data_IF_768516790886
#
_entry.id   IF_768516790886
#
_cell.length_a   1.000
_cell.length_b   1.000
_cell.length_c   1.000
_cell.angle_alpha   90.00
_cell.angle_beta   90.00
_cell.angle_gamma   90.00
#
_symmetry.space_group_name_H-M   'P 1'
#
loop_
_entity.id
_entity.type
_entity.pdbx_description
1 polymer ?
#
# COMPACT_ATOMS: atom_id res chain seq x y z
N UNK A 1 51.86 46.04 -22.90
CA UNK A 1 50.36 45.85 -22.54
C UNK A 1 49.54 44.47 -23.26
N UNK A 2 49.52 43.80 -21.84
CA UNK A 2 49.60 42.42 -22.49
C UNK A 2 47.32 41.97 -21.84
N UNK A 3 47.08 41.80 -23.39
CA UNK A 3 45.74 41.32 -23.03
C UNK A 3 45.92 39.65 -22.97
N UNK A 4 45.32 39.69 -21.65
CA UNK A 4 44.72 37.99 -21.40
C UNK A 4 43.88 37.48 -22.03
N UNK A 5 43.64 36.97 -23.22
CA UNK A 5 42.40 36.11 -23.27
C UNK A 5 42.56 35.25 -23.60
N UNK A 6 41.62 34.71 -22.08
CA UNK A 6 41.47 33.07 -22.70
C UNK A 6 40.07 32.66 -21.85
N UNK A 7 39.23 33.10 -22.66
CA UNK A 7 37.96 31.90 -22.52
C UNK A 7 38.23 30.86 -22.59
N UNK A 8 37.33 30.06 -21.38
CA UNK A 8 37.79 28.82 -21.19
C UNK A 8 36.66 27.77 -21.94
N UNK A 9 37.40 27.59 -23.05
CA UNK A 9 36.87 26.15 -23.96
C UNK A 9 36.12 25.75 -22.87
N UNK A 10 34.51 25.40 -23.29
CA UNK A 10 33.58 24.08 -22.51
C UNK A 10 34.16 22.99 -23.21
N UNK A 11 34.69 22.14 -23.04
CA UNK A 11 34.99 20.77 -23.62
C UNK A 11 34.00 20.22 -23.74
N UNK A 12 33.41 20.08 -24.77
CA UNK A 12 31.88 19.42 -25.21
C UNK A 12 32.61 18.24 -24.88
N UNK A 13 31.45 17.52 -23.79
CA UNK A 13 31.43 16.01 -22.97
C UNK A 13 30.45 15.34 -24.42
N UNK A 14 31.36 14.50 -24.54
CA UNK A 14 31.06 13.42 -26.03
C UNK A 14 29.58 12.94 -25.74
N UNK A 15 28.70 13.23 -26.55
CA UNK A 15 27.30 12.62 -26.27
C UNK A 15 27.02 11.04 -26.16
N UNK A 16 27.92 10.29 -26.73
CA UNK A 16 28.27 9.10 -26.10
C UNK A 16 28.42 8.82 -24.60
N UNK A 17 28.95 9.48 -23.80
CA UNK A 17 29.43 9.55 -22.70
C UNK A 17 28.54 9.72 -21.82
N UNK A 18 27.58 10.45 -22.08
CA UNK A 18 26.24 11.64 -21.33
C UNK A 18 24.84 10.40 -21.68
N UNK A 19 24.94 9.46 -22.94
CA UNK A 19 23.91 8.38 -23.39
C UNK A 19 24.51 7.24 -22.41
N UNK A 20 25.37 6.73 -22.29
CA UNK A 20 26.08 5.71 -21.16
C UNK A 20 26.15 6.18 -19.52
N UNK A 21 26.06 7.27 -19.22
CA UNK A 21 26.06 7.77 -17.93
C UNK A 21 24.31 8.01 -17.58
N UNK A 22 23.58 8.03 -18.82
CA UNK A 22 22.31 8.15 -18.45
C UNK A 22 21.39 6.71 -18.05
N UNK A 23 22.04 5.76 -19.11
CA UNK A 23 22.09 4.32 -19.07
C UNK A 23 22.28 3.79 -17.51
N UNK A 24 23.27 3.81 -17.28
CA UNK A 24 24.23 3.48 -16.00
C UNK A 24 23.04 3.60 -15.13
N UNK A 25 22.64 4.87 -14.99
CA UNK A 25 21.87 5.93 -13.49
C UNK A 25 20.42 5.23 -13.98
N UNK A 26 20.06 4.91 -14.99
CA UNK A 26 18.71 4.17 -15.39
C UNK A 26 18.31 3.25 -14.61
N UNK A 27 19.97 1.90 -15.06
CA UNK A 27 19.94 0.56 -14.27
C UNK A 27 19.76 0.81 -13.02
N UNK A 28 21.00 1.55 -12.04
CA UNK A 28 21.06 1.96 -11.24
C UNK A 28 19.58 2.20 -9.99
N UNK A 29 18.90 3.31 -10.82
CA UNK A 29 17.54 3.35 -10.04
C UNK A 29 16.75 2.31 -10.03
N UNK A 30 16.59 1.33 -11.29
CA UNK A 30 16.22 0.35 -11.48
C UNK A 30 16.43 -0.96 -10.74
N UNK A 31 17.66 -0.90 -10.25
CA UNK A 31 18.24 -2.00 -9.51
C UNK A 31 17.74 -1.60 -7.87
N UNK A 32 18.32 -0.54 -7.25
CA UNK A 32 17.63 0.18 -6.20
C UNK A 32 16.28 0.26 -5.64
N UNK A 33 15.09 0.49 -6.55
CA UNK A 33 14.00 0.51 -6.38
C UNK A 33 13.31 -0.80 -6.77
N UNK A 34 13.88 -1.70 -7.08
CA UNK A 34 13.14 -2.88 -7.34
C UNK A 34 13.09 -3.87 -6.04
N UNK A 35 14.13 -3.43 -5.29
CA UNK A 35 14.14 -4.20 -4.10
C UNK A 35 13.03 -3.55 -3.36
N UNK A 36 12.67 -4.96 -2.23
CA UNK A 36 11.89 -4.62 -0.88
C UNK A 36 11.84 -3.44 -0.25
N UNK A 37 11.34 -2.45 -0.21
CA UNK A 37 11.06 -1.24 0.37
C UNK A 37 10.08 -1.20 1.72
N UNK A 38 10.58 -0.79 2.68
CA UNK A 38 10.07 -0.92 3.66
C UNK A 38 10.12 1.03 4.21
N UNK A 39 8.62 0.90 3.94
CA UNK A 39 8.14 2.53 4.42
C UNK A 39 6.98 2.68 5.61
N UNK A 40 7.75 3.01 7.24
CA UNK A 40 7.36 2.92 8.17
C UNK A 40 8.06 3.36 9.49
N UNK A 41 9.33 3.37 9.26
CA UNK A 41 10.79 3.11 10.15
C UNK A 41 10.94 4.37 11.15
N UNK A 42 10.50 5.61 10.00
CA UNK A 42 11.08 7.21 10.84
C UNK A 42 10.57 8.06 9.97
N UNK A 43 10.76 7.86 8.63
CA UNK A 43 10.41 8.99 7.56
C UNK A 43 8.93 9.04 7.30
N UNK A 44 8.50 10.53 6.81
CA UNK A 44 7.14 10.52 6.48
C UNK A 44 6.81 9.65 5.06
N UNK A 45 5.92 8.79 4.89
CA UNK A 45 6.05 8.32 3.59
C UNK A 45 5.41 8.66 2.30
N UNK A 46 5.33 9.59 2.49
CA UNK A 46 4.40 10.97 1.63
C UNK A 46 5.70 11.76 1.13
N UNK A 47 6.56 12.28 2.50
CA UNK A 47 8.06 13.03 1.97
C UNK A 47 8.81 12.11 1.64
N UNK A 48 8.99 11.11 1.35
CA UNK A 48 9.91 9.83 0.52
C UNK A 48 9.23 9.42 -0.41
N UNK A 49 8.25 9.53 -0.63
CA UNK A 49 7.65 8.69 -2.26
C UNK A 49 7.53 10.11 -3.13
N UNK A 50 7.14 11.31 -2.77
CA UNK A 50 7.22 12.55 -3.13
C UNK A 50 9.15 13.30 -3.74
N UNK A 51 9.62 13.23 -2.86
CA UNK A 51 11.64 12.80 -2.43
C UNK A 51 11.89 12.31 -3.40
N UNK A 52 11.38 10.74 -3.94
CA UNK A 52 12.37 10.58 -4.96
C UNK A 52 11.51 10.20 -6.45
N UNK A 53 10.56 10.96 -6.01
CA UNK A 53 10.14 11.97 -7.60
C UNK A 53 9.63 10.35 -8.60
N UNK A 54 8.72 10.79 -9.70
CA UNK A 54 7.60 10.38 -10.33
C UNK A 54 8.85 9.31 -11.39
N UNK A 55 9.55 9.78 -11.68
CA UNK A 55 10.11 8.90 -12.76
C UNK A 55 11.11 7.73 -11.85
N UNK A 56 11.41 7.59 -10.96
CA UNK A 56 12.24 6.51 -10.07
C UNK A 56 10.97 5.64 -8.95
N UNK A 57 9.39 6.06 -8.74
CA UNK A 57 8.19 5.37 -8.47
C UNK A 57 7.92 4.28 -9.50
N UNK A 58 8.26 4.70 -11.30
CA UNK A 58 8.21 3.46 -12.08
C UNK A 58 8.65 2.09 -11.57
N UNK A 59 9.89 2.48 -10.93
CA UNK A 59 10.46 1.30 -10.66
C UNK A 59 10.40 0.47 -9.55
N UNK A 60 9.96 0.95 -8.78
CA UNK A 60 8.83 0.26 -7.38
C UNK A 60 7.87 -0.73 -7.91
N UNK A 61 8.51 -2.12 -7.39
CA UNK A 61 8.39 -3.38 -7.82
C UNK A 61 7.79 -3.83 -6.00
N UNK A 62 7.98 -3.97 -5.04
CA UNK A 62 8.01 -4.57 -3.63
C UNK A 62 8.06 -3.53 -2.46
N UNK A 63 7.01 -3.04 -2.14
CA UNK A 63 6.70 -1.61 -1.19
C UNK A 63 5.87 -2.27 -0.09
N UNK A 64 6.55 -2.49 1.04
CA UNK A 64 6.05 -2.75 2.50
C UNK A 64 5.55 -1.60 3.39
N UNK A 65 4.13 -1.67 3.97
CA UNK A 65 3.85 -0.36 4.53
C UNK A 65 3.52 -0.69 6.06
N UNK A 66 4.11 -0.09 6.68
CA UNK A 66 4.42 0.00 8.08
C UNK A 66 5.42 -0.43 8.75
N UNK A 67 5.85 -0.76 10.08
CA UNK A 67 7.35 -1.63 10.65
C UNK A 67 6.83 -2.57 10.95
N UNK A 68 7.60 -3.17 11.33
CA UNK A 68 7.40 -4.96 12.02
C UNK A 68 6.55 -4.13 13.23
N UNK A 69 7.08 -3.54 13.67
CA UNK A 69 6.63 -3.07 15.08
C UNK A 69 5.37 -1.87 15.43
N UNK A 70 4.46 -1.62 13.94
CA UNK A 70 3.38 -0.77 13.61
C UNK A 70 3.37 -0.04 13.01
N UNK A 71 2.65 1.26 13.05
CA UNK A 71 2.54 2.61 12.44
C UNK A 71 3.05 3.84 13.49
N UNK A 72 4.12 4.27 13.35
CA UNK A 72 4.45 5.44 14.47
C UNK A 72 3.45 6.88 13.60
N UNK A 73 2.20 6.82 13.75
CA UNK A 73 1.74 8.02 13.02
C UNK A 73 1.04 8.89 13.92
N UNK A 74 0.78 10.08 14.31
CA UNK A 74 0.19 10.39 15.04
C UNK A 74 -1.56 10.36 14.95
N UNK A 75 -2.58 9.61 15.81
CA UNK A 75 -3.42 9.00 15.90
C UNK A 75 -4.48 10.11 15.07
N UNK A 76 -4.32 11.26 14.78
CA UNK A 76 -5.79 11.86 14.26
C UNK A 76 -5.86 11.85 12.55
N UNK A 77 -4.29 11.51 11.50
CA UNK A 77 -4.13 11.64 10.11
C UNK A 77 -4.49 10.45 9.40
N UNK A 78 -4.26 9.36 10.62
CA UNK A 78 -3.43 7.69 9.58
C UNK A 78 -4.11 7.79 8.57
N UNK A 79 -5.17 7.40 8.36
CA UNK A 79 -6.30 7.21 6.83
C UNK A 79 -5.58 8.49 5.75
N UNK A 80 -5.67 9.65 6.44
CA UNK A 80 -5.03 10.83 4.96
C UNK A 80 -4.06 10.54 4.61
N UNK A 81 -3.52 9.92 5.42
CA UNK A 81 -1.73 9.45 4.74
C UNK A 81 -1.51 8.31 4.09
N UNK A 82 -2.13 7.20 4.27
CA UNK A 82 -2.79 6.13 4.01
C UNK A 82 -3.07 6.34 2.48
N UNK A 83 -4.02 6.96 2.02
CA UNK A 83 -4.93 7.32 0.63
C UNK A 83 -3.92 8.28 0.17
N UNK A 84 -3.01 9.55 0.34
CA UNK A 84 -2.18 10.18 -0.04
C UNK A 84 -0.62 9.25 -0.51
N UNK A 85 -0.50 8.40 0.30
CA UNK A 85 0.35 6.85 0.05
C UNK A 85 0.04 6.44 -1.31
N UNK A 86 -1.35 5.94 -1.07
CA UNK A 86 -1.73 5.38 -2.00
C UNK A 86 -1.69 5.59 -3.40
N UNK A 87 -2.17 7.11 -3.51
CA UNK A 87 -2.28 8.14 -4.69
C UNK A 87 -0.91 8.06 -5.50
N UNK A 88 -0.08 8.22 -4.63
CA UNK A 88 1.59 7.99 -4.82
C UNK A 88 1.71 7.28 -5.73
N UNK A 89 1.62 5.95 -4.94
CA UNK A 89 1.90 4.63 -5.56
C UNK A 89 0.85 4.13 -6.48
N UNK A 90 -0.17 5.03 -6.93
CA UNK A 90 -0.66 4.60 -8.16
C UNK A 90 -0.35 4.81 -9.49
N UNK A 91 0.75 5.68 -8.93
CA UNK A 91 1.89 6.40 -10.36
C UNK A 91 2.45 5.18 -10.39
N UNK A 92 3.03 4.23 -9.77
CA UNK A 92 4.09 2.96 -9.86
C UNK A 92 3.28 1.96 -10.48
N UNK A 93 3.58 1.72 -12.11
CA UNK A 93 3.29 0.75 -12.86
C UNK A 93 3.60 -0.71 -12.79
N UNK A 94 5.42 -0.59 -12.41
CA UNK A 94 5.48 -1.79 -11.99
C UNK A 94 5.18 -2.35 -10.78
N UNK A 95 4.51 -1.85 -10.13
CA UNK A 95 4.49 -2.73 -8.71
C UNK A 95 3.58 -3.92 -9.17
N UNK A 96 4.81 -5.07 -7.93
CA UNK A 96 4.05 -6.25 -7.97
C UNK A 96 3.31 -6.59 -6.71
N UNK A 97 4.06 -6.14 -5.51
CA UNK A 97 3.46 -6.46 -4.27
C UNK A 97 3.54 -4.89 -3.19
N UNK A 98 2.38 -4.89 -2.54
CA UNK A 98 2.51 -4.25 -1.26
C UNK A 98 1.75 -4.80 -0.33
N UNK A 99 2.53 -4.87 0.41
CA UNK A 99 2.48 -5.33 1.84
C UNK A 99 2.13 -4.45 2.79
N UNK A 100 0.81 -4.70 3.36
CA UNK A 100 0.67 -3.98 4.72
C UNK A 100 0.63 -4.41 6.00
N UNK A 101 1.22 -3.56 6.51
CA UNK A 101 2.41 -4.78 7.97
C UNK A 101 1.70 -4.14 9.01
N UNK A 102 0.78 -3.02 8.76
CA UNK A 102 0.06 -2.24 10.08
C UNK A 102 -0.72 -1.48 9.11
N UNK A 103 -2.31 -0.88 10.07
CA UNK A 103 -3.15 -0.07 9.38
C UNK A 103 -3.50 0.77 10.64
N UNK A 104 -4.23 1.64 10.75
CA UNK A 104 -5.32 1.83 11.84
C UNK A 104 -6.60 1.25 11.89
N UNK A 105 -6.76 0.13 12.23
CA UNK A 105 -8.32 -0.44 11.43
C UNK A 105 -9.21 1.10 12.68
N UNK A 106 -10.43 1.30 12.40
CA UNK A 106 -11.75 2.16 12.95
C UNK A 106 -12.39 1.06 13.97
N UNK A 107 -13.15 1.65 14.72
CA UNK A 107 -13.70 0.86 16.04
C UNK A 107 -15.14 -0.07 14.95
N UNK A 108 -15.16 -1.22 14.93
CA UNK A 108 -15.93 -2.05 14.44
C UNK A 108 -17.42 -1.93 15.52
N UNK A 109 -18.54 -1.41 14.78
CA UNK A 109 -19.38 -1.40 15.78
C UNK A 109 -20.44 -2.98 15.44
N UNK A 110 -19.55 -3.29 16.72
CA UNK A 110 -20.27 -5.14 16.99
C UNK A 110 -21.53 -5.27 17.17
N UNK A 111 -22.69 -4.53 17.19
CA UNK A 111 -24.33 -4.38 17.40
C UNK A 111 -24.46 -4.69 16.34
N UNK A 112 -24.16 -4.13 14.84
CA UNK A 112 -24.38 -4.27 13.51
C UNK A 112 -24.36 -5.64 13.52
N UNK A 113 -23.62 -6.46 14.17
CA UNK A 113 -23.64 -8.20 13.60
C UNK A 113 -24.32 -9.32 15.00
N UNK A 114 -24.87 -8.87 15.83
CA UNK A 114 -25.80 -9.04 16.71
C UNK A 114 -27.41 -9.40 16.09
N UNK A 115 -27.72 -10.36 16.42
CA UNK A 115 -29.06 -11.02 15.83
C UNK A 115 -30.16 -10.04 16.74
N UNK A 116 -31.22 -10.72 16.92
CA UNK A 116 -32.13 -9.86 17.53
C UNK A 116 -31.91 -10.62 19.20
N UNK A 117 -31.79 -11.75 19.22
CA UNK A 117 -30.87 -11.95 20.56
C UNK A 117 -30.14 -11.87 21.25
N UNK A 118 -29.06 -11.08 20.31
CA UNK A 118 -27.83 -10.58 21.22
C UNK A 118 -26.50 -11.45 21.05
N UNK A 119 -26.44 -12.44 20.31
CA UNK A 119 -25.53 -13.29 19.96
C UNK A 119 -24.97 -13.01 18.26
N UNK A 120 -23.75 -12.93 18.45
CA UNK A 120 -22.85 -13.05 16.76
C UNK A 120 -23.62 -13.67 15.69
N UNK A 121 -23.74 -13.32 14.82
CA UNK A 121 -24.32 -14.04 13.83
C UNK A 121 -23.00 -14.76 13.10
N UNK A 122 -22.08 -14.31 13.38
CA UNK A 122 -20.69 -14.62 12.70
C UNK A 122 -19.24 -14.66 13.53
N UNK A 123 -18.66 -15.47 13.71
CA UNK A 123 -16.69 -15.50 14.14
C UNK A 123 -16.52 -13.61 13.96
N UNK A 124 -16.48 -13.85 15.55
CA UNK A 124 -15.66 -12.01 15.02
C UNK A 124 -14.14 -11.64 14.78
N UNK A 125 -13.63 -12.80 14.58
CA UNK A 125 -12.52 -12.99 13.79
C UNK A 125 -12.93 -12.83 11.86
N UNK A 126 -14.39 -13.17 11.91
CA UNK A 126 -14.37 -12.99 10.23
C UNK A 126 -14.81 -11.69 9.93
N UNK A 127 -15.78 -10.87 10.81
CA UNK A 127 -15.90 -9.78 10.77
C UNK A 127 -14.95 -8.98 10.55
N UNK A 128 -14.14 -9.36 11.33
CA UNK A 128 -12.56 -8.42 11.48
C UNK A 128 -12.34 -8.25 10.04
N UNK A 129 -12.03 -9.64 9.86
CA UNK A 129 -11.54 -9.99 8.19
C UNK A 129 -12.06 -8.81 7.41
N UNK A 130 -13.58 -8.89 7.22
CA UNK A 130 -14.31 -8.27 5.99
C UNK A 130 -14.14 -6.93 6.30
N UNK A 131 -14.35 -5.99 7.35
CA UNK A 131 -13.73 -4.74 8.12
C UNK A 131 -12.52 -4.49 7.01
N UNK A 132 -11.30 -4.91 7.61
CA UNK A 132 -9.89 -5.10 7.22
C UNK A 132 -10.08 -5.27 5.63
N UNK A 133 -10.47 -6.01 5.37
CA UNK A 133 -10.82 -6.29 3.61
C UNK A 133 -11.53 -4.65 3.05
N UNK A 134 -12.34 -4.39 3.49
CA UNK A 134 -13.20 -3.22 3.74
C UNK A 134 -12.37 -1.93 2.90
N UNK A 135 -11.69 -1.62 4.49
CA UNK A 135 -10.56 -0.44 4.77
C UNK A 135 -9.16 -0.78 3.68
N UNK A 136 -8.54 -1.64 3.84
CA UNK A 136 -7.60 -1.88 2.70
C UNK A 136 -8.26 -1.35 0.87
N UNK A 137 -9.62 -2.03 0.55
CA UNK A 137 -10.08 -1.50 -0.39
C UNK A 137 -10.27 0.12 -0.18
N UNK A 138 -11.08 0.80 0.14
CA UNK A 138 -10.66 2.16 0.68
C UNK A 138 -9.85 3.11 0.40
N UNK A 139 -8.83 1.98 1.54
CA UNK A 139 -8.00 3.52 1.10
C UNK A 139 -6.86 3.19 -0.02
N UNK A 140 -6.78 2.23 -0.70
CA UNK A 140 -6.06 2.07 -1.77
C UNK A 140 -6.86 1.91 -3.03
N UNK A 141 -7.62 2.59 -2.92
CA UNK A 141 -8.79 2.15 -4.03
C UNK A 141 -8.10 3.36 -5.09
N UNK A 142 -7.64 4.38 -5.42
CA UNK A 142 -6.47 4.71 -6.47
C UNK A 142 -5.90 3.45 -6.89
N UNK A 143 -4.79 2.60 -6.32
CA UNK A 143 -3.66 1.89 -6.72
C UNK A 143 -4.81 0.69 -7.33
N UNK A 144 -6.08 0.47 -6.67
CA UNK A 144 -6.84 -0.39 -7.42
C UNK A 144 -7.27 -0.09 -8.77
N UNK A 145 -7.91 1.13 -8.90
CA UNK A 145 -8.67 1.89 -9.69
C UNK A 145 -7.64 2.11 -11.10
N UNK A 146 -6.28 2.61 -10.98
CA UNK A 146 -5.18 2.75 -11.83
C UNK A 146 -5.19 1.09 -12.69
N UNK A 147 -5.23 0.41 -11.52
CA UNK A 147 -4.50 -0.90 -12.13
C UNK A 147 -5.77 -2.08 -12.45
N UNK A 148 -6.62 -1.72 -12.62
CA UNK A 148 -8.18 -2.30 -13.23
C UNK A 148 -8.05 -1.78 -14.62
N UNK A 149 -7.87 -0.14 -14.99
CA UNK A 149 -7.84 0.48 -16.12
C UNK A 149 -6.75 0.14 -16.98
N UNK A 150 -5.69 -0.75 -16.31
CA UNK A 150 -4.57 -1.06 -17.18
C UNK A 150 -4.95 -2.64 -17.75
N UNK A 151 -6.08 -3.60 -17.56
CA UNK A 151 -6.45 -4.45 -17.36
C UNK A 151 -6.21 -5.59 -16.20
N UNK A 152 -6.13 -5.31 -15.51
CA UNK A 152 -5.08 -6.32 -14.44
C UNK A 152 -6.84 -6.93 -13.73
N UNK A 153 -6.62 -8.16 -13.24
CA UNK A 153 -7.93 -8.78 -12.91
C UNK A 153 -8.49 -8.93 -11.48
N UNK A 154 -8.55 -8.78 -10.47
CA UNK A 154 -9.62 -9.01 -9.63
C UNK A 154 -8.73 -9.70 -8.67
N UNK A 155 -8.09 -11.17 -9.19
CA UNK A 155 -7.25 -12.24 -8.97
C UNK A 155 -6.02 -11.51 -8.40
N UNK A 156 -5.40 -11.03 -10.08
CA UNK A 156 -4.11 -10.45 -9.92
C UNK A 156 -3.95 -9.35 -8.90
N UNK A 157 -4.70 -8.60 -8.39
CA UNK A 157 -4.75 -7.62 -7.13
C UNK A 157 -5.19 -7.85 -5.97
N UNK A 158 -5.75 -9.24 -5.72
CA UNK A 158 -5.40 -10.03 -4.56
C UNK A 158 -4.27 -10.71 -4.55
N UNK A 159 -3.38 -10.41 -5.36
CA UNK A 159 -1.95 -10.88 -5.36
C UNK A 159 -1.30 -9.83 -5.23
N UNK A 160 -1.75 -8.46 -5.38
CA UNK A 160 -0.61 -7.90 -5.31
C UNK A 160 -0.87 -6.83 -3.92
N UNK A 161 -2.00 -6.95 -3.48
CA UNK A 161 -1.85 -6.21 -2.11
C UNK A 161 -2.57 -7.26 -1.12
N UNK A 162 -1.34 -7.66 0.08
CA UNK A 162 -1.39 -8.37 0.70
C UNK A 162 -1.15 -7.56 2.17
N UNK A 163 -2.25 -8.26 3.29
CA UNK A 163 -2.70 -8.08 4.63
C UNK A 163 -1.64 -9.12 5.50
N UNK A 164 -0.62 -8.26 6.09
CA UNK A 164 0.37 -8.78 7.13
C UNK A 164 -0.73 -9.73 8.13
N UNK A 165 -0.43 -10.66 8.30
CA UNK A 165 -0.46 -11.55 9.93
C UNK A 165 -0.98 -10.54 11.19
N UNK A 166 0.51 -9.54 10.67
CA UNK A 166 0.21 -8.69 12.34
C UNK A 166 -0.71 -7.95 12.40
N UNK A 167 -2.06 -7.63 11.32
CA UNK A 167 -3.18 -7.10 11.27
C UNK A 167 -4.23 -7.55 12.15
N UNK A 168 -3.84 -8.81 12.32
CA UNK A 168 -5.01 -9.99 13.14
C UNK A 168 -3.94 -10.36 14.76
N UNK A 169 -2.92 -10.33 14.52
CA UNK A 169 -2.49 -10.89 15.40
C UNK A 169 -1.92 -10.56 17.07
N UNK A 170 -2.50 -8.92 16.97
CA UNK A 170 -2.95 -8.61 18.49
C UNK A 170 -1.45 -8.18 19.24
N UNK A 171 -0.65 -8.67 18.83
CA UNK A 171 1.36 -8.28 19.66
C UNK A 171 2.06 -7.35 18.66
N UNK A 172 1.79 -5.91 19.03
CA UNK A 172 2.56 -5.04 18.25
C UNK A 172 3.67 -4.81 19.70
N UNK A 173 5.09 -4.95 20.60
CA UNK A 173 5.31 -5.13 21.86
C UNK A 173 5.31 -3.30 22.23
N UNK A 174 4.75 -2.43 21.45
CA UNK A 174 4.58 -0.99 21.89
C UNK A 174 2.71 -1.08 21.12
N UNK A 175 1.81 -0.36 21.61
CA UNK A 175 0.77 -0.50 21.86
C UNK A 175 0.17 0.89 20.97
N UNK A 176 0.47 0.81 19.62
CA UNK A 176 0.12 1.73 18.80
C UNK A 176 -0.02 1.41 17.53
N UNK A 177 -1.32 1.53 17.23
CA UNK A 177 -2.23 1.68 16.08
C UNK A 177 -3.17 0.02 16.06
N UNK A 178 -3.60 -0.13 16.78
CA UNK A 178 -5.08 -1.13 16.04
C UNK A 178 -6.23 -0.45 17.05
N UNK A 179 -7.55 -1.41 16.65
CA UNK A 179 -8.72 -1.34 17.36
C UNK A 179 -8.17 -2.67 18.18
N UNK A 180 -8.69 -1.52 19.61
CA UNK A 180 -8.62 -2.65 21.04
C UNK A 180 -9.84 -4.11 20.71
N UNK A 181 -10.81 -3.54 20.10
CA UNK A 181 -11.37 -5.01 19.92
C UNK A 181 -10.68 -6.08 18.74
N UNK A 182 -9.73 -5.81 17.62
CA UNK A 182 -9.12 -6.76 16.58
C UNK A 182 -8.47 -7.30 17.60
N UNK A 183 -7.43 -6.23 18.20
CA UNK A 183 -6.65 -6.73 19.64
C UNK A 183 -6.82 -8.05 21.19
N UNK A 184 -7.99 -7.94 20.85
CA UNK A 184 -9.12 -9.06 21.74
C UNK A 184 -9.34 -10.08 21.04
N UNK A 185 -9.18 -10.31 19.98
CA UNK A 185 -8.98 -11.83 19.55
C UNK A 185 -8.43 -12.49 19.72
N UNK A 186 -7.53 -12.56 19.94
CA UNK A 186 -6.06 -13.51 20.15
C UNK A 186 -6.17 -14.89 19.25
N UNK A 187 -6.29 -14.81 17.81
CA UNK A 187 -6.32 -15.72 16.90
C UNK A 187 -5.48 -16.65 17.15
N UNK A 188 -6.23 -17.90 17.29
CA UNK A 188 -4.83 -18.90 17.20
C UNK A 188 -4.43 -19.15 15.34
N UNK A 189 -3.43 -19.89 15.32
CA UNK A 189 -2.58 -20.33 13.67
C UNK A 189 -3.89 -20.86 12.36
N UNK A 190 -4.85 -21.32 12.75
CA UNK A 190 -5.63 -21.70 12.16
C UNK A 190 -7.18 -20.40 11.92
N UNK A 191 -7.57 -19.90 12.55
CA UNK A 191 -7.95 -18.69 13.01
C UNK A 191 -7.38 -17.47 11.95
N UNK A 192 -6.34 -17.63 12.31
CA UNK A 192 -5.31 -16.67 11.21
C UNK A 192 -5.16 -16.71 9.84
N UNK A 193 -5.22 -18.31 9.40
CA UNK A 193 -5.34 -18.58 8.21
C UNK A 193 -6.78 -18.57 7.67
N UNK A 194 -7.77 -18.19 8.45
CA UNK A 194 -8.89 -18.44 7.89
C UNK A 194 -9.64 -16.65 7.95
N UNK A 195 -8.63 -15.90 8.70
CA UNK A 195 -8.69 -14.50 8.43
C UNK A 195 -8.12 -14.10 7.22
N UNK A 196 -7.22 -14.36 7.37
CA UNK A 196 -6.31 -14.28 5.80
C UNK A 196 -7.09 -14.41 4.40
N UNK A 197 -7.35 -15.98 4.97
CA UNK A 197 -8.66 -16.30 3.72
C UNK A 197 -9.80 -15.55 3.13
N UNK A 198 -10.29 -15.40 4.32
CA UNK A 198 -11.44 -14.25 4.17
C UNK A 198 -11.57 -12.68 3.99
N UNK A 199 -10.41 -12.49 3.84
CA UNK A 199 -9.69 -10.92 3.78
C UNK A 199 -9.62 -10.99 2.52
N UNK A 200 -8.87 -11.70 1.55
CA UNK A 200 -8.93 -12.03 0.59
C UNK A 200 -10.10 -12.43 -0.77
N UNK A 201 -10.59 -13.06 -0.41
CA UNK A 201 -11.97 -13.50 -0.56
C UNK A 201 -13.03 -12.01 -0.62
N UNK A 202 -12.92 -11.25 0.46
CA UNK A 202 -13.68 -10.44 0.31
C UNK A 202 -13.69 -9.16 0.01
N UNK A 203 -12.01 -9.14 -0.62
CA UNK A 203 -11.50 -8.26 -1.08
C UNK A 203 -11.28 -8.64 -2.72
N UNK A 204 -11.38 -9.69 -3.13
CA UNK A 204 -12.03 -10.10 -4.51
C UNK A 204 -13.30 -9.57 -4.57
N UNK A 205 -14.29 -9.96 -3.93
CA UNK A 205 -15.90 -9.18 -3.88
C UNK A 205 -15.57 -7.90 -4.21
N UNK A 206 -15.01 -7.15 -3.38
CA UNK A 206 -15.33 -5.48 -3.87
C UNK A 206 -15.25 -5.32 -5.01
N UNK A 207 -13.44 -5.85 -5.02
CA UNK A 207 -12.51 -5.61 -6.81
C UNK A 207 -13.75 -6.14 -8.34
N UNK A 208 -14.35 -6.92 -7.89
CA UNK A 208 -15.47 -7.45 -9.12
C UNK A 208 -16.50 -6.55 -9.21
N UNK A 209 -16.98 -6.49 -8.23
CA UNK A 209 -18.26 -5.79 -8.10
C UNK A 209 -17.95 -3.73 -8.49
N UNK A 210 -16.61 -3.13 -8.00
CA UNK A 210 -16.19 -2.43 -8.70
C UNK A 210 -16.37 -2.41 -10.34
N UNK A 211 -15.34 -3.19 -10.55
CA UNK A 211 -15.20 -4.00 -12.16
C UNK A 211 -16.60 -4.16 -12.62
N UNK A 212 -17.62 -4.55 -12.20
CA UNK A 212 -19.06 -5.38 -13.11
C UNK A 212 -19.45 -3.21 -13.35
N UNK A 213 -19.57 -2.66 -11.96
CA UNK A 213 -20.21 -0.90 -11.84
C UNK A 213 -19.37 0.03 -13.21
N UNK A 214 -17.76 -0.55 -13.51
CA UNK A 214 -17.38 0.04 -14.34
C UNK A 214 -18.13 0.03 -15.72
N UNK A 215 -17.69 -1.16 -15.99
CA UNK A 215 -18.71 -2.14 -17.27
C UNK A 215 -19.93 -1.59 -17.52
N UNK A 216 -20.66 -1.31 -16.41
CA UNK A 216 -21.81 -1.25 -16.27
C UNK A 216 -22.31 -0.10 -15.72
N UNK A 217 -22.36 1.06 -16.14
CA UNK A 217 -22.75 2.42 -14.75
C UNK A 217 -24.52 2.52 -15.37
N UNK A 218 -24.93 2.17 -14.05
CA UNK A 218 -26.28 2.48 -14.28
C UNK A 218 -26.56 3.80 -14.70
N UNK A 219 -26.97 3.66 -15.54
CA UNK A 219 -27.63 5.10 -16.54
C UNK A 219 -28.54 5.60 -15.07
N UNK A 220 -28.30 6.56 -14.77
CA UNK A 220 -29.67 7.96 -14.48
C UNK A 220 -29.94 7.91 -15.07
#
# INVERSE_FOLDING_TARGET
MVIISTWKKRVPIAASLLRTCRFIHAEARGILYSQPILIGGQADPIVWLRGIGQANRFYLRNVHLGSTKGFELPRKDCQSVTRRVAKLLSDAPNLKSLNIRAMRIPNIDWNLHRNLSGQMQQKPWFIAAQHIAKLIYDEFRPVFSVALSRGQTPQQLCTLVKAHRNLFSGRSDQGIVFAADVLALRLNTRDIAGAEAELAGHLKFLLERNLRYRRYPRSK
#
